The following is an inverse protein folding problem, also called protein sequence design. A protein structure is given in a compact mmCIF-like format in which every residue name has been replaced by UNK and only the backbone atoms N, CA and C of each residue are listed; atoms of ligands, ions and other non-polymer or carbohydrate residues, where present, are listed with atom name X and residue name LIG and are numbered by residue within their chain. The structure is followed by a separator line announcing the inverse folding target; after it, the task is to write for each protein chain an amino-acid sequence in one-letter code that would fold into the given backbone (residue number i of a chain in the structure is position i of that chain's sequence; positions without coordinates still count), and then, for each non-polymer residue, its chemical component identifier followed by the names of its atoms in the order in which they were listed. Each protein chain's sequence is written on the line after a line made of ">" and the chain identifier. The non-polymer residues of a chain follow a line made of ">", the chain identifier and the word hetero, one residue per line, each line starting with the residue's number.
data_IF_070688138644
#
_entry.id   IF_070688138644
#
_cell.length_a   1.000
_cell.length_b   1.000
_cell.length_c   1.000
_cell.angle_alpha   90.00
_cell.angle_beta   90.00
_cell.angle_gamma   90.00
#
_symmetry.space_group_name_H-M   'P 1'
#
loop_
_entity.id
_entity.type
_entity.pdbx_description
1 polymer ?
#
# COMPACT_ATOMS: atom_id res chain seq x y z
N UNK A 1 37.49 -18.98 2.56
CA UNK A 1 37.36 -17.01 3.06
C UNK A 1 36.35 -17.08 4.16
N UNK A 2 36.36 -16.68 5.07
CA UNK A 2 35.64 -16.41 6.48
C UNK A 2 35.28 -14.78 6.51
N UNK A 3 33.91 -14.42 5.96
CA UNK A 3 33.45 -13.34 6.23
C UNK A 3 32.64 -12.99 7.47
N UNK A 4 32.90 -12.01 8.70
CA UNK A 4 32.09 -11.42 9.62
C UNK A 4 31.54 -10.26 9.63
N UNK A 5 30.29 -10.54 10.17
CA UNK A 5 29.04 -9.77 9.94
C UNK A 5 29.26 -9.09 11.52
N UNK A 6 28.75 -7.38 11.73
CA UNK A 6 28.44 -7.34 13.34
C UNK A 6 27.13 -6.35 12.97
N UNK A 7 26.19 -6.51 13.77
CA UNK A 7 25.19 -5.65 14.21
C UNK A 7 24.14 -6.69 14.35
N UNK A 8 22.99 -6.05 15.05
CA UNK A 8 21.61 -6.63 15.06
C UNK A 8 20.56 -6.18 14.92
N UNK A 9 20.38 -5.84 12.81
CA UNK A 9 19.83 -5.43 12.56
C UNK A 9 19.17 -6.51 11.04
N UNK A 10 18.40 -6.46 10.69
CA UNK A 10 18.28 -6.89 9.60
C UNK A 10 18.66 -6.93 8.31
N UNK A 11 19.12 -5.98 7.97
CA UNK A 11 20.39 -5.55 7.12
C UNK A 11 21.79 -6.35 6.82
N UNK A 12 22.03 -6.75 8.04
CA UNK A 12 22.97 -7.97 8.47
C UNK A 12 22.91 -9.23 7.87
N UNK A 13 21.52 -9.61 8.73
CA UNK A 13 21.13 -10.65 7.66
C UNK A 13 20.99 -10.98 5.66
N UNK A 14 20.59 -9.94 5.77
CA UNK A 14 19.97 -9.78 3.90
C UNK A 14 21.48 -10.03 2.97
N UNK A 15 22.46 -9.21 4.02
CA UNK A 15 23.65 -8.94 3.38
C UNK A 15 24.47 -10.45 3.33
N UNK A 16 23.97 -11.01 4.47
CA UNK A 16 24.65 -12.55 5.05
C UNK A 16 24.08 -13.47 3.71
N UNK A 17 23.14 -13.76 4.14
CA UNK A 17 21.96 -13.98 2.73
C UNK A 17 22.63 -14.10 1.60
N UNK A 18 22.44 -12.71 0.84
CA UNK A 18 23.37 -12.78 -0.19
C UNK A 18 24.54 -13.17 -0.23
N UNK A 19 25.78 -12.48 0.16
CA UNK A 19 26.67 -13.37 0.10
C UNK A 19 27.10 -14.86 -0.21
N UNK A 20 26.35 -15.50 0.60
CA UNK A 20 26.34 -16.66 0.82
C UNK A 20 25.73 -17.57 -0.52
N UNK A 21 24.61 -16.72 -1.28
CA UNK A 21 23.40 -17.60 -2.12
C UNK A 21 24.51 -16.71 -3.51
N UNK A 22 25.40 -15.93 -3.61
CA UNK A 22 25.82 -15.46 -4.62
C UNK A 22 26.90 -16.24 -4.71
N UNK A 23 27.28 -17.17 -3.64
CA UNK A 23 28.63 -17.48 -3.60
C UNK A 23 28.69 -18.81 -4.47
N UNK A 24 27.30 -19.81 -3.85
CA UNK A 24 26.65 -20.27 -4.25
C UNK A 24 26.44 -20.47 -6.48
N UNK A 25 25.69 -19.47 -6.27
CA UNK A 25 25.20 -19.08 -7.84
C UNK A 25 26.31 -19.26 -8.69
N UNK A 26 27.65 -18.75 -8.27
CA UNK A 26 28.86 -18.66 -9.21
C UNK A 26 29.53 -20.03 -9.14
N UNK A 27 29.45 -21.10 -7.91
CA UNK A 27 29.89 -22.53 -7.95
C UNK A 27 31.12 -21.97 -7.14
N UNK A 28 31.34 -21.63 -6.34
CA UNK A 28 32.51 -21.03 -5.45
C UNK A 28 32.44 -22.10 -3.91
N UNK A 29 33.70 -22.29 -3.78
CA UNK A 29 33.51 -22.60 -2.52
C UNK A 29 32.44 -21.64 -1.53
N UNK A 30 31.67 -21.81 -0.56
CA UNK A 30 30.54 -21.00 -0.33
C UNK A 30 31.49 -20.33 1.22
N UNK A 31 31.72 -18.77 0.84
CA UNK A 31 31.98 -17.89 2.22
C UNK A 31 31.36 -18.39 3.36
N UNK A 32 32.04 -18.85 4.43
CA UNK A 32 31.90 -19.11 5.91
C UNK A 32 31.35 -17.50 6.57
N UNK A 33 30.41 -17.27 6.48
CA UNK A 33 29.44 -16.03 6.84
C UNK A 33 28.96 -16.36 8.22
N UNK A 34 29.30 -15.44 9.04
CA UNK A 34 29.10 -15.50 10.46
C UNK A 34 28.50 -13.80 10.97
N UNK A 35 27.62 -13.85 11.97
CA UNK A 35 27.20 -12.83 12.16
C UNK A 35 27.45 -12.81 13.71
N UNK A 36 28.08 -11.16 14.20
CA UNK A 36 28.74 -11.73 15.55
C UNK A 36 26.93 -10.70 16.34
N UNK A 37 26.59 -11.75 17.45
CA UNK A 37 25.41 -11.54 17.86
C UNK A 37 24.60 -12.34 18.15
N UNK A 38 23.92 -12.26 18.91
CA UNK A 38 22.85 -13.48 19.32
C UNK A 38 21.11 -13.26 18.40
N UNK A 39 21.13 -14.37 17.52
CA UNK A 39 19.82 -13.93 16.88
C UNK A 39 18.13 -13.97 17.65
N UNK A 40 18.51 -14.40 18.79
CA UNK A 40 17.38 -13.81 19.42
C UNK A 40 17.39 -12.57 19.91
N UNK A 41 18.50 -11.86 19.35
CA UNK A 41 18.17 -10.34 19.82
C UNK A 41 18.20 -9.60 18.40
N UNK A 42 17.59 -9.78 17.31
CA UNK A 42 17.83 -9.34 15.70
C UNK A 42 16.05 -8.80 16.00
N UNK A 43 16.32 -7.54 16.06
CA UNK A 43 15.19 -6.62 15.69
C UNK A 43 14.07 -6.81 15.17
N UNK A 44 13.10 -7.47 15.80
CA UNK A 44 11.22 -7.79 15.07
C UNK A 44 10.77 -6.91 14.23
N UNK A 45 10.11 -7.14 12.89
CA UNK A 45 9.52 -6.71 12.23
C UNK A 45 8.27 -7.52 12.08
N UNK A 46 7.45 -7.15 12.71
CA UNK A 46 5.89 -7.71 12.95
C UNK A 46 4.85 -7.22 11.92
N UNK A 47 3.97 -8.18 11.22
CA UNK A 47 2.66 -7.97 10.09
C UNK A 47 1.75 -7.88 10.88
N UNK A 48 1.02 -7.10 10.20
CA UNK A 48 0.67 -7.98 9.15
C UNK A 48 0.84 -6.57 8.10
N UNK A 49 2.18 -7.31 6.73
CA UNK A 49 2.43 -6.45 5.90
C UNK A 49 2.48 -6.50 4.42
N UNK A 50 2.43 -5.98 3.54
CA UNK A 50 2.60 -6.28 2.16
C UNK A 50 2.92 -5.13 0.98
N UNK A 51 3.80 -5.74 0.42
CA UNK A 51 4.65 -4.94 -0.52
C UNK A 51 5.33 -5.77 -1.77
N UNK A 52 6.28 -5.10 -2.47
CA UNK A 52 6.53 -5.49 -3.65
C UNK A 52 8.27 -5.45 -3.53
N UNK A 53 9.50 -6.40 -3.43
CA UNK A 53 10.50 -6.47 -2.87
C UNK A 53 10.93 -7.82 -3.65
N UNK A 54 11.96 -7.71 -4.54
CA UNK A 54 12.71 -8.87 -4.76
C UNK A 54 13.55 -8.98 -3.86
N UNK A 55 14.67 -7.89 -3.01
CA UNK A 55 15.52 -8.66 -2.13
C UNK A 55 14.96 -9.29 -1.41
N UNK A 56 13.67 -8.97 -0.76
CA UNK A 56 12.92 -9.75 0.55
C UNK A 56 12.76 -11.10 0.29
N UNK A 57 12.10 -11.28 -1.07
CA UNK A 57 11.57 -12.24 -1.67
C UNK A 57 12.47 -13.79 -2.11
N UNK A 58 13.92 -12.70 -2.62
CA UNK A 58 14.89 -13.71 -2.64
C UNK A 58 15.54 -14.68 -1.39
N UNK A 59 15.19 -13.27 -0.33
CA UNK A 59 15.75 -13.93 0.95
C UNK A 59 14.63 -14.74 1.97
N UNK A 60 13.57 -15.10 1.14
CA UNK A 60 12.63 -16.00 2.16
C UNK A 60 11.86 -15.50 2.89
N UNK A 61 11.54 -14.04 2.37
CA UNK A 61 10.72 -13.15 3.61
C UNK A 61 9.50 -13.53 2.76
N UNK A 62 7.99 -13.78 3.43
CA UNK A 62 6.68 -13.92 3.26
C UNK A 62 6.66 -14.20 1.70
N UNK A 63 7.26 -14.64 0.81
CA UNK A 63 7.58 -15.44 -0.59
C UNK A 63 5.74 -15.85 -0.78
N UNK A 64 5.29 -14.94 -1.72
CA UNK A 64 3.70 -15.74 -2.10
C UNK A 64 4.72 -16.19 -3.78
N UNK A 65 4.57 -17.93 -3.73
CA UNK A 65 5.60 -18.66 -4.91
C UNK A 65 5.07 -18.84 -6.26
N UNK A 66 3.71 -17.72 -6.15
CA UNK A 66 3.35 -17.61 -7.77
C UNK A 66 3.14 -16.66 -8.26
N UNK A 67 3.61 -15.36 -7.75
CA UNK A 67 3.71 -13.86 -7.63
C UNK A 67 5.44 -13.20 -7.56
N UNK A 68 5.78 -13.90 -7.60
CA UNK A 68 7.59 -13.54 -7.92
C UNK A 68 8.56 -12.73 -6.76
N UNK A 69 8.00 -11.32 -6.89
CA UNK A 69 8.54 -10.53 -5.83
C UNK A 69 7.64 -9.84 -4.84
N UNK A 70 6.18 -10.32 -4.83
CA UNK A 70 5.26 -9.86 -3.60
C UNK A 70 5.74 -10.52 -2.55
N UNK A 71 5.74 -9.41 -1.36
CA UNK A 71 6.04 -10.27 0.13
C UNK A 71 4.77 -9.83 0.74
N UNK A 72 4.41 -10.74 1.33
CA UNK A 72 3.06 -11.28 2.08
C UNK A 72 3.68 -11.56 3.77
N UNK A 73 3.18 -10.85 4.50
CA UNK A 73 3.93 -11.26 6.01
C UNK A 73 2.60 -10.88 6.88
N UNK A 74 2.00 -12.51 7.31
CA UNK A 74 0.94 -12.49 8.18
C UNK A 74 1.20 -11.28 9.49
N UNK A 75 0.18 -11.30 9.88
CA UNK A 75 0.15 -10.84 11.48
C UNK A 75 -1.23 -10.72 12.12
N UNK A 76 -1.36 -10.30 13.55
CA UNK A 76 -2.50 -9.92 14.22
C UNK A 76 -3.96 -10.07 13.14
N UNK A 77 -4.96 -10.18 12.83
CA UNK A 77 -6.30 -9.90 12.30
C UNK A 77 -6.89 -8.39 12.73
N UNK A 78 -6.84 -8.26 13.79
CA UNK A 78 -7.22 -6.82 14.52
C UNK A 78 -5.90 -5.84 14.07
N UNK A 79 -4.84 -6.02 13.35
CA UNK A 79 -3.98 -5.17 13.27
C UNK A 79 -3.84 -4.54 11.82
N UNK A 80 -3.92 -3.21 11.82
CA UNK A 80 -3.77 -2.56 10.31
C UNK A 80 -3.00 -3.45 9.35
N UNK A 81 -3.20 -3.45 7.92
CA UNK A 81 -2.26 -4.09 7.33
C UNK A 81 -1.54 -2.90 6.79
N UNK A 82 -0.07 -3.14 6.86
CA UNK A 82 0.95 -1.87 6.42
C UNK A 82 1.10 -1.90 4.67
N UNK A 83 1.24 -2.00 3.85
CA UNK A 83 1.14 -1.60 1.94
C UNK A 83 2.05 -0.53 1.95
N UNK A 84 2.59 -0.99 0.86
CA UNK A 84 3.62 -0.24 0.17
C UNK A 84 3.48 -0.35 -1.48
N UNK A 85 2.96 0.38 -1.87
CA UNK A 85 3.17 0.58 -3.99
C UNK A 85 4.77 0.32 -4.22
N UNK A 86 5.52 0.89 -3.55
CA UNK A 86 6.91 1.35 -4.32
C UNK A 86 7.91 0.00 -4.57
N UNK A 87 8.67 0.39 -5.54
CA UNK A 87 8.79 -0.99 -6.39
C UNK A 87 10.18 -1.60 -5.28
N UNK A 88 10.64 -1.14 -4.35
CA UNK A 88 11.15 -1.90 -3.53
C UNK A 88 10.84 -1.56 -1.81
N UNK A 89 9.36 -1.08 -1.36
CA UNK A 89 9.08 -0.90 -0.12
C UNK A 89 9.76 0.35 0.38
N UNK A 90 10.42 0.67 0.10
CA UNK A 90 11.47 2.06 0.96
C UNK A 90 9.96 3.24 0.82
N UNK A 91 9.45 3.81 0.23
CA UNK A 91 8.51 4.37 0.30
C UNK A 91 7.40 4.32 0.40
N UNK A 92 6.12 5.32 0.45
CA UNK A 92 4.65 4.65 -0.37
C UNK A 92 4.32 4.39 0.44
N UNK A 93 4.30 4.16 2.19
CA UNK A 93 3.90 3.15 3.02
C UNK A 93 2.62 3.99 3.47
N UNK A 94 1.42 3.40 3.57
CA UNK A 94 0.09 3.55 4.56
C UNK A 94 -0.58 2.60 5.11
N UNK A 95 -1.59 2.65 5.60
CA UNK A 95 -2.47 1.63 6.35
C UNK A 95 -3.40 1.59 5.76
N UNK A 96 -4.49 0.26 6.01
CA UNK A 96 -5.80 -0.07 5.40
C UNK A 96 -6.25 -0.67 6.60
N UNK A 97 -7.31 -0.71 7.25
CA UNK A 97 -8.02 -1.19 7.93
C UNK A 97 -8.38 -2.61 7.86
N UNK A 98 -8.33 -3.61 8.48
CA UNK A 98 -8.48 -5.01 8.72
C UNK A 98 -9.44 -5.58 9.60
N UNK A 99 -10.25 -4.55 10.66
CA UNK A 99 -11.18 -4.82 11.45
C UNK A 99 -12.45 -4.39 10.50
N UNK A 100 -12.51 -3.67 9.86
CA UNK A 100 -13.94 -3.71 8.99
C UNK A 100 -14.73 -1.77 9.18
N UNK A 101 -13.90 -1.32 9.74
CA UNK A 101 -14.20 0.43 10.11
C UNK A 101 -13.54 1.28 9.37
N UNK A 102 -12.64 0.59 8.93
CA UNK A 102 -11.80 2.10 8.29
C UNK A 102 -10.92 2.77 9.09
N UNK A 103 -9.83 3.16 8.40
CA UNK A 103 -8.49 3.77 8.91
C UNK A 103 -8.78 5.96 8.37
N UNK A 104 -9.14 5.95 6.66
CA UNK A 104 -9.24 7.18 6.84
C UNK A 104 -10.59 7.74 6.96
N UNK A 105 -10.58 9.19 6.79
CA UNK A 105 -11.85 9.72 7.64
C UNK A 105 -12.54 9.67 6.65
N UNK A 106 -12.81 9.73 5.19
CA UNK A 106 -13.86 9.09 4.10
C UNK A 106 -14.19 7.98 4.46
N UNK A 107 -13.69 6.58 4.49
CA UNK A 107 -13.83 5.39 4.41
C UNK A 107 -15.01 5.25 6.07
N UNK A 108 -14.31 5.98 7.27
CA UNK A 108 -15.13 6.08 8.14
C UNK A 108 -16.31 6.59 8.16
N UNK A 109 -16.51 7.69 7.33
CA UNK A 109 -17.35 8.45 7.10
C UNK A 109 -18.57 7.59 6.25
N UNK A 110 -18.10 6.85 5.25
CA UNK A 110 -19.23 5.76 4.76
C UNK A 110 -19.76 4.89 5.55
N UNK A 111 -19.03 4.47 6.84
CA UNK A 111 -19.34 3.43 7.50
C UNK A 111 -19.87 3.72 8.54
N UNK A 112 -19.95 5.23 9.26
CA UNK A 112 -21.10 5.84 9.95
C UNK A 112 -21.95 5.71 9.20
N UNK A 113 -22.44 6.63 7.95
CA UNK A 113 -23.82 6.89 7.35
C UNK A 113 -24.53 5.40 6.93
N UNK A 114 -23.48 4.75 7.02
CA UNK A 114 -24.44 3.17 6.74
C UNK A 114 -25.01 2.45 8.09
N UNK A 115 -24.53 2.77 8.73
CA UNK A 115 -24.76 2.68 10.76
C UNK A 115 -25.41 3.72 11.17
N UNK A 116 -25.58 4.94 10.66
CA UNK A 116 -26.56 6.29 10.96
C UNK A 116 -27.94 5.87 11.86
N UNK A 117 -28.73 6.52 12.50
CA UNK A 117 -30.40 6.10 13.23
C UNK A 117 -30.31 6.62 12.04
N UNK A 118 -30.27 8.06 11.32
CA UNK A 118 -31.01 9.16 10.32
C UNK A 118 -31.35 7.67 9.12
N UNK A 119 -32.78 8.16 8.78
CA UNK A 119 -33.21 7.26 7.23
C UNK A 119 -32.52 7.70 6.07
N UNK A 120 -32.43 8.92 5.96
CA UNK A 120 -31.67 9.99 4.86
C UNK A 120 -30.44 9.61 4.86
N UNK A 121 -28.97 9.62 5.90
CA UNK A 121 -28.21 9.13 6.12
C UNK A 121 -27.83 7.60 5.51
N UNK A 122 -28.94 6.77 5.46
CA UNK A 122 -29.14 5.66 5.15
C UNK A 122 -28.78 5.18 3.93
N UNK A 123 -29.95 6.09 3.27
CA UNK A 123 -30.35 6.23 2.44
C UNK A 123 -28.73 6.83 1.00
N UNK A 124 -28.28 8.02 1.45
CA UNK A 124 -27.38 8.77 1.15
C UNK A 124 -26.13 7.34 0.92
N UNK A 125 -26.20 6.68 2.13
CA UNK A 125 -24.66 5.70 1.70
C UNK A 125 -25.44 4.92 0.66
N UNK A 126 -26.44 3.96 0.81
CA UNK A 126 -26.96 2.93 -0.13
C UNK A 126 -26.58 3.34 -1.90
N UNK A 127 -27.25 4.44 -1.77
CA UNK A 127 -26.81 5.43 -3.08
C UNK A 127 -25.70 5.05 -3.41
N UNK A 128 -24.26 5.85 -2.63
CA UNK A 128 -23.30 5.86 -3.14
C UNK A 128 -22.44 4.45 -2.69
N UNK A 129 -22.62 3.59 -2.12
CA UNK A 129 -22.35 1.76 -2.13
C UNK A 129 -23.13 1.17 -3.77
N UNK A 130 -24.15 1.47 -4.01
CA UNK A 130 -24.51 1.03 -5.27
C UNK A 130 -23.76 1.76 -6.61
N UNK A 131 -23.80 2.67 -6.60
CA UNK A 131 -22.65 3.34 -7.75
C UNK A 131 -21.02 3.01 -7.60
N UNK A 132 -20.64 2.88 -6.45
CA UNK A 132 -19.33 2.31 -6.20
C UNK A 132 -18.99 1.11 -6.15
N UNK A 133 -20.06 0.13 -6.40
CA UNK A 133 -20.44 -1.61 -6.59
C UNK A 133 -20.69 -1.59 -8.71
N UNK A 134 -21.87 -0.43 -8.88
CA UNK A 134 -21.37 -0.50 -10.08
C UNK A 134 -20.08 -0.30 -11.15
N UNK A 135 -19.25 0.39 -9.94
CA UNK A 135 -18.18 0.63 -10.84
C UNK A 135 -16.52 -0.79 -10.90
N UNK A 136 -17.77 -1.74 -9.98
CA UNK A 136 -16.50 -2.69 -9.58
C UNK A 136 -15.63 -2.34 -8.27
N UNK A 137 -16.15 -1.38 -7.82
CA UNK A 137 -15.48 -1.13 -6.37
C UNK A 137 -16.51 -1.63 -5.12
N UNK A 138 -16.49 -2.83 -4.42
CA UNK A 138 -17.25 -3.00 -3.85
C UNK A 138 -17.30 -1.96 -2.64
N UNK A 139 -17.74 -2.16 -1.63
CA UNK A 139 -17.86 -1.07 0.16
C UNK A 139 -17.48 -1.90 1.01
N UNK A 140 -16.08 -2.39 0.48
CA UNK A 140 -15.22 -3.04 1.84
C UNK A 140 -14.44 -1.75 2.00
N UNK A 141 -14.12 -1.47 3.56
CA UNK A 141 -13.55 -0.81 4.19
C UNK A 141 -12.03 -1.15 3.61
N UNK A 142 -11.49 -2.30 3.64
CA UNK A 142 -10.30 -2.01 3.60
C UNK A 142 -9.91 -1.59 1.92
N UNK A 143 -10.45 -1.37 0.85
CA UNK A 143 -10.57 -0.86 -0.43
C UNK A 143 -11.03 0.34 -0.17
N UNK A 144 -11.40 0.79 0.38
CA UNK A 144 -11.78 2.26 0.51
C UNK A 144 -10.81 2.94 1.15
N UNK A 145 -10.12 2.54 2.37
CA UNK A 145 -8.74 2.78 2.88
C UNK A 145 -7.63 3.09 1.35
N UNK A 146 -7.75 2.07 0.42
CA UNK A 146 -6.72 1.94 -0.55
C UNK A 146 -7.31 2.99 -1.82
N UNK A 147 -8.61 3.14 -1.55
CA UNK A 147 -8.91 4.16 -2.48
C UNK A 147 -8.57 5.39 -2.13
N UNK A 148 -9.07 6.04 -0.75
CA UNK A 148 -8.75 7.11 0.09
C UNK A 148 -7.44 7.49 0.30
N UNK A 149 -6.69 6.88 1.10
CA UNK A 149 -5.59 7.08 1.68
C UNK A 149 -4.16 6.14 1.14
N UNK A 150 -4.19 5.49 -0.35
CA UNK A 150 -3.33 5.81 -0.85
C UNK A 150 -2.46 6.40 -1.35
N UNK A 151 -0.66 6.50 -0.94
CA UNK A 151 -0.06 7.97 -1.78
C UNK A 151 0.25 7.83 -2.73
N UNK A 152 -0.76 7.70 -3.34
CA UNK A 152 -0.88 7.61 -5.65
C UNK A 152 -1.67 8.72 -5.81
N UNK A 153 -1.37 9.22 -7.18
CA UNK A 153 -2.46 10.28 -7.83
C UNK A 153 -4.05 9.80 -7.61
N UNK A 154 -5.02 10.58 -8.07
CA UNK A 154 -5.97 10.27 -7.53
C UNK A 154 -6.60 8.92 -8.66
N UNK A 155 -6.01 9.04 -10.16
CA UNK A 155 -6.67 8.40 -10.81
C UNK A 155 -5.99 7.05 -10.48
N UNK A 156 -4.54 7.18 -10.02
CA UNK A 156 -4.00 6.09 -9.83
C UNK A 156 -4.64 5.01 -8.57
N UNK A 157 -5.03 5.72 -7.65
CA UNK A 157 -6.10 5.08 -6.80
C UNK A 157 -7.02 4.65 -7.44
N UNK A 158 -7.88 4.91 -7.81
CA UNK A 158 -9.13 4.41 -8.13
C UNK A 158 -8.56 3.13 -9.51
N UNK A 159 -7.50 3.03 -10.73
CA UNK A 159 -7.21 2.16 -10.69
C UNK A 159 -6.94 1.43 -10.30
N UNK A 160 -5.71 1.69 -8.93
CA UNK A 160 -5.23 0.44 -8.02
C UNK A 160 -6.65 -0.64 -7.62
N UNK A 161 -7.77 0.46 -6.91
CA UNK A 161 -8.89 -0.06 -6.16
C UNK A 161 -9.78 -1.35 -6.80
N UNK A 162 -9.70 -0.48 -8.39
CA UNK A 162 -10.37 -1.58 -9.03
C UNK A 162 -9.57 -2.54 -9.64
N UNK A 163 -8.31 -2.61 -9.59
CA UNK A 163 -7.79 -3.66 -9.88
C UNK A 163 -7.44 -4.85 -8.23
N UNK A 164 -7.36 -4.27 -7.01
CA UNK A 164 -7.59 -5.12 -6.14
C UNK A 164 -8.92 -5.97 -5.87
N UNK A 165 -10.31 -4.84 -5.70
CA UNK A 165 -11.28 -5.20 -6.44
C UNK A 165 -11.18 -6.50 -7.17
N UNK A 166 -11.22 -6.27 -8.22
CA UNK A 166 -11.37 -7.86 -9.51
C UNK A 166 -10.70 -8.47 -8.49
N UNK A 167 -9.07 -9.08 -8.07
CA UNK A 167 -8.67 -9.95 -8.05
C UNK A 167 -9.41 -10.33 -6.55
N UNK A 168 -10.01 -9.86 -5.71
CA UNK A 168 -10.87 -9.90 -4.53
C UNK A 168 -12.43 -10.66 -5.03
N UNK A 169 -13.11 -10.16 -5.52
CA UNK A 169 -14.58 -10.56 -6.35
C UNK A 169 -14.55 -11.34 -7.51
N UNK A 170 -13.64 -11.60 -8.55
CA UNK A 170 -13.70 -11.77 -9.46
C UNK A 170 -14.64 -10.74 -10.73
N UNK A 171 -15.56 -10.14 -10.16
CA UNK A 171 -15.82 -9.06 -10.67
C UNK A 171 -15.73 -8.24 -11.79
N UNK A 172 -16.24 -8.03 -13.12
CA UNK A 172 -15.87 -6.62 -13.55
C UNK A 172 -16.55 -5.54 -13.20
N UNK A 173 -16.43 -4.45 -13.11
CA UNK A 173 -17.07 -3.18 -13.17
C UNK A 173 -17.56 -2.88 -14.43
N UNK A 174 -18.53 -1.49 -14.58
CA UNK A 174 -18.53 -1.04 -15.55
C UNK A 174 -17.70 -0.15 -16.05
N UNK A 175 -17.38 0.38 -16.95
CA UNK A 175 -16.14 1.40 -17.57
C UNK A 175 -16.79 2.55 -16.76
N UNK A 176 -15.77 3.73 -15.97
CA UNK A 176 -16.08 4.62 -14.95
C UNK A 176 -16.91 5.85 -15.85
N UNK A 177 -15.85 5.58 -17.33
CA UNK A 177 -16.05 6.96 -18.25
C UNK A 177 -17.85 7.23 -18.98
N UNK A 178 -18.53 5.74 -18.53
CA UNK A 178 -19.87 5.25 -19.03
C UNK A 178 -20.75 6.87 -18.31
N UNK A 179 -20.36 7.28 -17.09
CA UNK A 179 -21.12 8.19 -16.60
C UNK A 179 -20.64 9.73 -16.58
N UNK A 180 -19.06 9.54 -18.12
CA UNK A 180 -19.17 10.87 -18.43
C UNK A 180 -19.37 11.12 -19.99
N UNK A 181 -19.95 12.53 -19.65
CA UNK A 181 -20.39 12.92 -20.72
C UNK A 181 -18.80 13.02 -22.20
N UNK A 182 -19.17 12.91 -23.76
CA UNK A 182 -18.38 13.25 -24.63
C UNK A 182 -17.95 14.96 -24.65
N UNK A 183 -16.92 15.20 -24.90
CA UNK A 183 -16.70 16.48 -24.08
C UNK A 183 -16.11 16.93 -25.20
N UNK A 184 -16.90 18.48 -26.02
CA UNK A 184 -16.89 19.88 -27.22
C UNK A 184 -16.70 20.25 -26.74
N UNK A 185 -15.36 20.99 -25.52
CA UNK A 185 -14.64 22.35 -24.65
C UNK A 185 -14.26 22.21 -24.37
N UNK A 186 -13.54 23.13 -23.64
CA UNK A 186 -12.28 23.64 -22.52
C UNK A 186 -12.51 22.28 -21.11
N UNK A 187 -11.92 21.76 -20.90
CA UNK A 187 -11.71 20.47 -19.74
C UNK A 187 -11.73 21.34 -18.77
N UNK A 188 -12.66 21.26 -17.57
CA UNK A 188 -12.43 21.92 -16.15
C UNK A 188 -11.20 21.94 -15.61
N UNK A 189 -10.35 22.50 -14.60
CA UNK A 189 -9.72 22.41 -13.84
C UNK A 189 -9.49 21.18 -13.14
N UNK A 190 -9.01 20.40 -12.22
CA UNK A 190 -9.31 19.36 -11.44
C UNK A 190 -9.60 20.21 -10.10
N UNK A 191 -10.47 19.70 -9.22
CA UNK A 191 -10.65 19.93 -7.61
C UNK A 191 -8.75 19.81 -7.23
N UNK A 192 -8.42 20.45 -6.44
CA UNK A 192 -7.16 20.39 -5.69
C UNK A 192 -7.03 19.10 -4.72
N UNK A 193 -5.72 18.53 -5.13
CA UNK A 193 -5.69 17.68 -4.06
C UNK A 193 -5.59 17.87 -2.26
N UNK A 194 -6.75 16.89 -1.67
CA UNK A 194 -7.14 17.18 -0.32
C UNK A 194 -8.33 18.18 -0.11
N UNK A 195 -9.09 18.54 -1.22
CA UNK A 195 -9.90 19.55 -0.45
C UNK A 195 -10.86 18.89 0.02
N UNK A 196 -11.32 19.84 1.15
CA UNK A 196 -12.01 19.36 2.26
C UNK A 196 -13.51 19.13 1.44
N UNK A 197 -14.47 18.55 2.47
CA UNK A 197 -16.11 18.85 1.92
C UNK A 197 -16.60 20.04 2.46
N UNK A 198 -16.17 21.07 2.93
CA UNK A 198 -16.47 22.39 3.46
C UNK A 198 -16.56 22.92 2.37
N UNK A 199 -14.75 22.81 1.36
CA UNK A 199 -14.73 23.78 0.42
C UNK A 199 -15.96 23.21 -0.88
N UNK A 200 -15.98 22.20 -1.18
CA UNK A 200 -16.78 21.51 -2.50
C UNK A 200 -18.35 22.19 -2.00
N UNK A 201 -18.35 22.20 -0.80
CA UNK A 201 -20.15 22.87 -0.53
C UNK A 201 -19.85 24.26 -0.76
N UNK A 202 -18.87 24.88 -0.32
CA UNK A 202 -18.77 26.66 -0.69
C UNK A 202 -18.75 26.58 -2.31
N UNK A 203 -17.70 25.20 -3.28
CA UNK A 203 -17.65 26.05 -4.55
C UNK A 203 -18.97 25.73 -5.16
N UNK A 204 -19.74 25.08 -4.78
CA UNK A 204 -21.16 24.23 -5.27
C UNK A 204 -22.35 25.44 -4.94
N UNK A 205 -22.40 26.21 -3.63
CA UNK A 205 -22.80 27.56 -3.28
C UNK A 205 -22.82 28.62 -3.95
N UNK A 206 -21.89 28.51 -4.89
CA UNK A 206 -20.94 29.97 -5.50
C UNK A 206 -21.08 29.57 -7.06
N UNK A 207 -21.81 28.02 -7.51
CA UNK A 207 -21.84 27.51 -8.75
C UNK A 207 -20.26 27.50 -9.50
N UNK A 208 -19.76 27.34 -9.02
CA UNK A 208 -17.95 27.29 -9.00
C UNK A 208 -17.99 25.67 -9.13
N UNK A 209 -18.64 24.70 -9.08
CA UNK A 209 -18.90 22.91 -9.28
C UNK A 209 -19.64 22.67 -10.39
N UNK A 210 -20.28 23.53 -11.15
CA UNK A 210 -21.21 23.58 -12.61
C UNK A 210 -20.40 22.96 -13.48
N UNK A 211 -19.00 23.17 -13.73
CA UNK A 211 -17.99 23.16 -15.01
C UNK A 211 -17.95 21.19 -14.82
N UNK A 212 -17.43 20.25 -14.00
CA UNK A 212 -17.64 19.27 -13.44
C UNK A 212 -18.28 18.94 -13.08
N UNK A 213 -20.17 19.23 -12.40
CA UNK A 213 -20.87 18.39 -12.71
C UNK A 213 -21.88 17.96 -14.14
N UNK A 214 -21.48 18.79 -15.10
CA UNK A 214 -22.06 19.15 -16.39
C UNK A 214 -20.96 18.17 -17.10
N UNK A 215 -19.90 17.84 -16.67
CA UNK A 215 -19.20 15.88 -17.40
C UNK A 215 -20.01 15.00 -16.99
N UNK A 216 -20.65 15.34 -15.86
CA UNK A 216 -21.54 13.90 -15.42
C UNK A 216 -22.78 13.91 -16.34
N UNK A 217 -23.60 12.71 -16.77
CA UNK A 217 -24.28 12.72 -18.02
C UNK A 217 -25.86 12.80 -17.17
N UNK A 218 -26.67 13.43 -17.63
CA UNK A 218 -27.91 13.76 -16.91
C UNK A 218 -28.51 12.96 -15.75
N UNK A 219 -28.85 11.71 -16.34
CA UNK A 219 -29.31 10.71 -15.27
C UNK A 219 -28.63 10.65 -13.79
N UNK A 220 -27.23 10.60 -14.60
CA UNK A 220 -26.28 10.53 -12.94
C UNK A 220 -25.99 11.72 -12.11
N UNK A 221 -26.15 12.98 -13.18
CA UNK A 221 -26.04 14.50 -12.13
C UNK A 221 -27.36 14.81 -11.60
N UNK A 222 -28.26 14.43 -11.74
CA UNK A 222 -29.73 14.50 -10.88
C UNK A 222 -29.51 13.99 -9.46
N UNK A 223 -29.07 12.70 -9.75
CA UNK A 223 -28.75 11.73 -8.48
C UNK A 223 -27.68 12.42 -7.70
N UNK A 224 -26.76 12.94 -8.25
CA UNK A 224 -25.56 13.33 -7.88
C UNK A 224 -25.36 14.26 -7.29
N UNK A 225 -26.59 15.23 -7.70
CA UNK A 225 -26.94 16.67 -7.28
C UNK A 225 -28.00 16.64 -5.69
N UNK A 226 -28.57 15.16 -5.92
CA UNK A 226 -29.65 15.30 -4.48
C UNK A 226 -29.26 14.27 -3.76
N UNK A 227 -28.01 13.82 -4.15
CA UNK A 227 -27.06 13.00 -2.61
C UNK A 227 -26.12 14.32 -1.96
N UNK A 228 -25.79 15.22 -3.01
CA UNK A 228 -24.93 16.47 -2.13
C UNK A 228 -25.61 17.36 -1.47
N UNK A 229 -27.33 17.63 -1.61
CA UNK A 229 -27.81 17.82 -1.30
C UNK A 229 -28.62 17.74 0.07
N UNK A 230 -28.71 16.07 -0.10
CA UNK A 230 -28.73 15.30 1.37
C UNK A 230 -27.27 15.23 2.38
N UNK A 231 -25.80 15.07 1.81
CA UNK A 231 -25.36 15.38 2.25
C UNK A 231 -24.59 16.91 3.20
N UNK A 232 -25.14 17.85 2.34
CA UNK A 232 -24.95 19.24 2.79
C UNK A 232 -26.18 19.69 4.22
N UNK A 233 -27.32 18.90 4.33
CA UNK A 233 -28.14 18.79 5.12
C UNK A 233 -28.14 18.09 6.40
N UNK A 234 -27.11 16.96 6.24
CA UNK A 234 -26.84 16.13 7.15
C UNK A 234 -25.95 16.25 8.08
N UNK A 235 -24.60 17.62 7.10
CA UNK A 235 -23.70 18.13 7.34
C UNK A 235 -24.02 19.11 8.66
N UNK A 236 -25.20 20.18 8.06
CA UNK A 236 -25.77 21.01 9.19
C UNK A 236 -26.21 20.56 10.84
N UNK A 237 -26.77 19.54 10.11
CA UNK A 237 -27.17 19.08 11.56
C UNK A 237 -26.05 18.31 12.64
N UNK A 238 -25.12 17.55 12.04
CA UNK A 238 -23.96 17.13 12.83
C UNK A 238 -22.62 17.44 13.15
N UNK A 239 -22.72 19.10 12.60
CA UNK A 239 -21.58 19.40 12.67
C UNK A 239 -20.10 19.10 11.78
N UNK A 240 -20.62 18.53 10.29
CA UNK A 240 -19.88 18.28 9.35
C UNK A 240 -19.08 17.03 9.50
N UNK A 241 -19.60 16.02 10.38
CA UNK A 241 -18.89 14.67 10.89
C UNK A 241 -18.20 14.09 10.09
N UNK A 242 -19.07 14.20 8.57
CA UNK A 242 -19.36 13.22 7.10
C UNK A 242 -18.85 13.71 6.29
N UNK A 243 -17.97 15.00 6.18
CA UNK A 243 -17.31 15.73 4.99
C UNK A 243 -16.38 15.42 4.75
N UNK A 244 -15.65 14.85 5.23
CA UNK A 244 -14.89 14.38 4.73
C UNK A 244 -14.41 13.26 3.74
N UNK A 245 -15.76 12.34 3.51
CA UNK A 245 -16.12 11.76 2.19
C UNK A 245 -16.24 12.25 1.38
N UNK A 246 -16.65 13.60 1.70
CA UNK A 246 -17.48 14.18 0.20
C UNK A 246 -15.98 14.76 -0.36
N UNK A 247 -15.13 15.25 0.53
CA UNK A 247 -13.87 15.88 0.02
C UNK A 247 -13.12 15.02 -0.66
N UNK A 248 -12.75 13.81 -0.48
CA UNK A 248 -12.33 12.40 -0.90
C UNK A 248 -13.17 12.10 -2.03
N UNK A 249 -14.57 11.90 -1.95
CA UNK A 249 -15.32 11.88 -3.89
C UNK A 249 -15.18 12.80 -4.42
N UNK A 250 -15.25 14.46 -4.40
CA UNK A 250 -14.71 15.20 -5.02
C UNK A 250 -13.32 15.86 -5.56
N UNK A 251 -12.34 14.89 -4.76
CA UNK A 251 -11.00 15.10 -5.26
C UNK A 251 -10.85 13.87 -6.76
N UNK A 252 -11.57 12.93 -6.02
CA UNK A 252 -11.14 11.55 -7.05
C UNK A 252 -12.10 11.77 -7.99
N UNK A 253 -13.40 12.30 -7.97
CA UNK A 253 -14.28 13.16 -8.91
C UNK A 253 -13.64 13.66 -9.56
N UNK A 254 -13.09 14.70 -9.61
CA UNK A 254 -12.76 16.04 -10.31
C UNK A 254 -11.84 15.31 -10.94
N UNK A 255 -10.62 14.62 -10.57
CA UNK A 255 -9.75 13.91 -11.72
C UNK A 255 -10.68 13.01 -12.72
N UNK A 256 -11.39 12.24 -12.14
CA UNK A 256 -12.26 11.43 -13.10
C UNK A 256 -13.18 12.31 -14.41
N UNK A 257 -13.46 13.67 -13.82
CA UNK A 257 -14.37 14.35 -15.02
C UNK A 257 -13.42 14.97 -16.01
N UNK A 258 -12.46 15.16 -15.53
CA UNK A 258 -10.99 15.62 -16.50
C UNK A 258 -10.92 14.42 -17.61
N UNK A 259 -11.32 13.64 -17.05
CA UNK A 259 -10.95 12.14 -18.29
C UNK A 259 -11.96 12.78 -19.97
N UNK A 260 -11.58 12.50 -20.95
CA UNK A 260 -12.47 11.84 -22.01
C UNK A 260 -13.49 10.43 -21.73
N UNK A 261 -14.69 11.36 -22.32
CA UNK A 261 -15.21 9.90 -22.42
C UNK A 261 -15.12 8.36 -22.75
N UNK A 262 -14.26 8.15 -23.52
CA UNK A 262 -13.66 6.67 -24.00
C UNK A 262 -12.06 6.76 -23.67
N UNK A 263 -11.81 7.43 -22.52
CA UNK A 263 -10.14 7.21 -21.83
C UNK A 263 -10.51 5.94 -21.32
N UNK A 264 -9.17 5.19 -21.31
CA UNK A 264 -8.43 4.21 -19.98
C UNK A 264 -8.02 5.05 -18.87
N UNK A 265 -8.02 4.22 -17.48
CA UNK A 265 -7.36 4.66 -16.62
C UNK A 265 -5.96 4.19 -16.53
N UNK A 266 -5.03 5.27 -16.48
CA UNK A 266 -3.23 5.05 -16.43
C UNK A 266 -3.49 3.55 -16.08
N UNK A 267 -2.52 3.01 -16.68
CA UNK A 267 -2.25 1.43 -15.94
C UNK A 267 -1.55 1.69 -14.75
N UNK A 268 -1.32 1.27 -13.81
CA UNK A 268 -0.79 0.95 -12.53
C UNK A 268 0.56 0.41 -12.68
N UNK A 269 1.69 1.05 -12.61
CA UNK A 269 2.75 0.12 -12.37
C UNK A 269 2.80 -1.41 -12.19
N UNK A 270 4.06 -2.14 -12.14
CA UNK A 270 4.11 -3.74 -12.33
C UNK A 270 3.96 -3.54 -10.94
N UNK A 271 4.38 -2.85 -9.68
CA UNK A 271 4.77 -3.42 -8.38
C UNK A 271 3.71 -3.05 -7.60
N UNK A 272 2.91 -1.82 -7.96
CA UNK A 272 1.63 -1.29 -7.29
C UNK A 272 0.62 -2.24 -8.23
N UNK A 273 0.67 -2.65 -9.09
CA UNK A 273 -0.49 -3.36 -9.75
C UNK A 273 -0.12 -5.22 -9.14
N UNK A 274 0.75 -5.72 -8.78
CA UNK A 274 1.40 -6.88 -7.88
C UNK A 274 1.30 -6.93 -6.32
N UNK A 275 1.01 -6.05 -5.82
CA UNK A 275 0.53 -5.13 -4.60
C UNK A 275 -0.84 -5.34 -4.79
N UNK A 276 -1.44 -4.65 -5.30
CA UNK A 276 -2.98 -4.12 -5.28
C UNK A 276 -3.92 -5.99 -5.21
N UNK A 277 -3.48 -6.57 -6.39
CA UNK A 277 -3.04 -7.90 -6.79
C UNK A 277 -3.34 -9.17 -5.79
N UNK A 278 -2.30 -8.39 -4.91
CA UNK A 278 -2.05 -9.50 -3.93
C UNK A 278 -2.72 -9.23 -2.56
N UNK A 279 -3.61 -8.01 -2.17
CA UNK A 279 -3.91 -7.19 -1.36
C UNK A 279 -5.11 -8.42 -0.45
N UNK A 280 -6.06 -9.46 -1.14
CA UNK A 280 -6.88 -10.26 -0.78
C UNK A 280 -6.12 -11.17 -0.04
N UNK A 281 -5.41 -11.57 -0.65
CA UNK A 281 -3.71 -12.79 -0.16
C UNK A 281 -3.86 -12.26 2.08
N UNK A 282 -3.15 -10.95 1.37
CA UNK A 282 -2.70 -10.24 2.53
C UNK A 282 -3.61 -10.08 3.82
N UNK A 283 -4.80 -9.27 3.49
CA UNK A 283 -5.65 -9.40 4.28
C UNK A 283 -6.26 -10.62 4.90
N UNK A 284 -6.40 -11.88 4.11
CA UNK A 284 -6.93 -13.52 4.73
C UNK A 284 -5.25 -14.10 5.76
N UNK A 285 -3.81 -13.64 5.45
CA UNK A 285 -3.26 -13.91 5.43
C UNK A 285 -3.02 -13.79 7.44
N UNK A 286 -3.18 -14.68 8.06
CA UNK A 286 -3.40 -15.20 9.94
C UNK A 286 -2.83 -16.05 10.06
N UNK A 287 -2.30 -17.21 9.54
CA UNK A 287 -1.21 -17.80 9.68
C UNK A 287 -0.05 -17.90 9.10
N UNK A 288 1.17 -18.45 9.95
CA UNK A 288 2.42 -18.69 9.54
C UNK A 288 3.72 -17.30 10.40
N UNK A 289 4.59 -17.59 9.85
CA UNK A 289 5.95 -16.70 10.74
C UNK A 289 5.43 -15.33 10.61
N UNK A 290 5.23 -14.69 11.52
CA UNK A 290 4.97 -12.98 12.01
C UNK A 290 6.13 -11.65 11.89
N UNK A 291 7.02 -12.37 12.29
CA UNK A 291 8.23 -11.78 12.28
C UNK A 291 9.22 -12.01 10.76
N UNK A 292 8.82 -11.16 10.09
CA UNK A 292 10.00 -11.19 8.78
C UNK A 292 11.38 -10.80 9.29
N UNK A 293 11.69 -10.29 10.62
CA UNK A 293 13.57 -10.83 10.47
C UNK A 293 13.79 -12.21 10.99
N UNK A 294 12.64 -12.89 11.80
CA UNK A 294 12.53 -14.70 12.24
C UNK A 294 12.69 -15.19 11.04
N UNK A 295 12.64 -14.74 9.99
CA UNK A 295 12.11 -15.59 8.60
C UNK A 295 13.85 -15.48 8.17
N UNK A 296 14.68 -14.15 7.99
CA UNK A 296 15.87 -14.09 7.67
C UNK A 296 16.69 -14.66 8.46
N UNK A 297 16.44 -14.71 9.73
CA UNK A 297 17.46 -15.72 10.27
C UNK A 297 17.11 -16.87 10.29
N UNK A 298 16.28 -17.94 9.93
CA UNK A 298 16.26 -19.18 9.47
C UNK A 298 16.41 -19.40 8.48
N UNK A 299 16.31 -18.57 7.38
CA UNK A 299 16.98 -18.79 5.89
C UNK A 299 18.33 -18.55 6.03
N UNK A 300 18.85 -17.65 6.65
CA UNK A 300 20.40 -17.16 6.72
C UNK A 300 20.94 -18.57 7.47
N UNK A 301 20.34 -19.75 8.20
CA UNK A 301 20.50 -20.53 9.24
C UNK A 301 20.84 -21.37 8.28
N UNK A 302 19.45 -21.85 7.74
CA UNK A 302 19.65 -22.53 5.75
C UNK A 302 20.68 -23.02 5.69
N UNK A 303 21.13 -21.55 4.65
CA UNK A 303 22.06 -21.00 4.01
C UNK A 303 23.50 -21.80 4.43
N UNK A 304 23.52 -22.06 6.10
CA UNK A 304 24.66 -22.36 6.24
C UNK A 304 25.86 -21.24 7.02
N UNK A 305 25.01 -20.50 7.28
CA UNK A 305 25.37 -18.84 8.09
C UNK A 305 25.38 -19.75 9.68
N UNK A 306 26.21 -18.90 10.48
CA UNK A 306 26.58 -18.74 11.85
C UNK A 306 26.59 -17.47 12.58
N UNK A 307 25.81 -17.73 13.97
CA UNK A 307 26.06 -16.82 14.47
C UNK A 307 27.10 -16.75 15.31
N UNK A 308 28.20 -15.79 15.90
CA UNK A 308 29.32 -15.83 16.70
C UNK A 308 29.28 -14.74 17.92
N UNK A 309 30.22 -15.06 19.29
CA UNK A 309 30.77 -14.09 19.96
C UNK A 309 31.39 -13.01 19.87
N UNK A 310 32.53 -13.41 19.01
CA UNK A 310 33.62 -12.12 18.71
C UNK A 310 34.07 -12.84 17.36
N UNK A 311 34.73 -11.76 16.65
CA UNK A 311 35.69 -11.81 15.61
C UNK A 311 36.56 -10.92 15.61
N UNK A 312 38.27 -11.30 14.97
CA UNK A 312 38.88 -10.67 14.95
C UNK A 312 38.92 -9.52 13.50
N UNK A 313 38.02 -9.16 13.04
CA UNK A 313 37.53 -8.21 11.54
C UNK A 313 36.14 -8.29 11.18
N UNK A 314 35.93 -7.68 12.35
CA UNK A 314 34.27 -7.83 11.92
C UNK A 314 33.83 -6.35 10.83
N UNK A 315 32.63 -6.77 9.68
CA UNK A 315 32.31 -5.75 8.86
C UNK A 315 30.81 -5.45 8.96
N UNK A 316 30.72 -3.87 9.36
CA UNK A 316 30.37 -3.11 9.70
C UNK A 316 29.03 -2.66 8.84
N UNK A 317 27.79 -3.05 8.28
CA UNK A 317 27.15 -2.84 7.63
C UNK A 317 26.02 -1.76 7.26
N UNK A 318 25.46 -1.30 8.46
CA UNK A 318 24.80 -0.11 8.67
C UNK A 318 23.86 0.33 10.45
N UNK A 319 24.22 1.00 10.69
CA UNK A 319 24.19 1.41 12.78
C UNK A 319 22.63 1.98 13.06
N UNK A 320 21.85 2.34 11.52
CA UNK A 320 20.67 3.03 12.00
C UNK A 320 19.79 2.30 12.98
N UNK A 321 19.41 2.62 14.40
CA UNK A 321 18.36 2.31 15.35
C UNK A 321 17.48 2.26 14.53
N UNK A 322 16.74 1.09 15.20
CA UNK A 322 15.28 0.69 14.76
C UNK A 322 13.97 1.96 15.57
N UNK A 323 13.41 2.20 14.47
CA UNK A 323 12.02 3.01 15.19
C UNK A 323 11.14 2.27 15.86
N UNK A 324 10.81 2.97 16.71
CA UNK A 324 9.75 2.36 18.29
C UNK A 324 8.09 1.90 17.26
N UNK A 325 7.72 2.94 16.17
CA UNK A 325 6.39 2.97 15.28
C UNK A 325 6.77 1.45 14.45
N UNK A 326 5.59 1.03 14.37
CA UNK A 326 5.46 -0.22 13.45
C UNK A 326 5.47 0.20 12.35
N UNK A 327 4.91 1.17 11.40
CA UNK A 327 5.04 1.53 9.55
C UNK A 327 6.36 2.02 9.71
N UNK A 328 7.16 2.85 10.76
CA UNK A 328 8.48 3.39 10.72
C UNK A 328 9.14 2.24 10.61
N UNK A 329 9.43 1.06 11.68
CA UNK A 329 9.65 -0.13 11.52
C UNK A 329 9.80 -0.96 10.15
N UNK A 330 8.94 -0.85 9.48
CA UNK A 330 8.79 -1.22 8.23
C UNK A 330 9.72 -0.35 7.17
N UNK A 331 9.25 0.85 6.98
CA UNK A 331 10.30 2.31 6.68
C UNK A 331 11.27 1.41 6.32
N UNK A 332 12.06 1.34 7.71
CA UNK A 332 13.45 1.20 8.18
C UNK A 332 14.03 -0.20 7.26
N UNK A 333 13.13 -0.97 7.65
CA UNK A 333 13.56 -3.17 7.27
C UNK A 333 13.50 -3.17 5.88
N UNK A 334 12.86 -2.04 5.35
CA UNK A 334 12.89 -1.87 3.64
C UNK A 334 13.69 -1.33 2.96
N UNK A 335 14.38 -0.27 3.64
CA UNK A 335 15.43 0.67 3.88
C UNK A 335 16.77 -0.01 3.65
N UNK A 336 16.91 -0.56 4.88
CA UNK A 336 18.02 -1.39 5.33
C UNK A 336 18.39 -2.46 4.57
N UNK A 337 17.48 -3.29 4.27
CA UNK A 337 17.23 -4.40 3.38
C UNK A 337 18.28 -4.12 2.05
N UNK A 338 17.59 -2.93 1.43
CA UNK A 338 17.75 -2.64 -0.06
C UNK A 338 19.05 -2.07 -0.22
N UNK A 339 19.75 -1.22 0.94
CA UNK A 339 20.51 -0.40 1.00
C UNK A 339 22.06 -1.71 1.36
N UNK A 340 21.71 -3.04 1.85
CA UNK A 340 22.55 -4.23 2.38
C UNK A 340 22.80 -4.65 0.90
N UNK A 341 21.30 -4.88 0.05
CA UNK A 341 21.65 -5.37 -1.50
C UNK A 341 23.27 -4.57 -1.94
N UNK A 342 22.65 -3.20 -2.07
CA UNK A 342 23.43 -2.05 -2.92
C UNK A 342 25.16 -2.70 -1.93
N UNK A 343 24.92 -2.49 -0.61
CA UNK A 343 26.59 -2.97 0.08
C UNK A 343 27.49 -4.54 -0.13
N UNK A 344 26.38 -5.63 -0.52
CA UNK A 344 26.93 -6.72 -0.74
C UNK A 344 27.69 -7.06 -2.11
N UNK A 345 27.00 -5.95 -3.21
CA UNK A 345 28.08 -6.06 -4.24
C UNK A 345 29.76 -5.39 -4.22
N UNK A 346 29.29 -4.08 -3.88
CA UNK A 346 30.68 -3.38 -3.00
C UNK A 346 31.25 -4.75 -2.64
N UNK A 347 30.94 -4.73 -1.41
CA UNK A 347 31.88 -5.86 -0.16
C UNK A 347 32.19 -7.07 -1.25
N UNK A 348 31.45 -7.98 -1.91
CA UNK A 348 31.69 -8.54 -2.62
C UNK A 348 33.29 -8.35 -3.30
N UNK A 349 33.22 -7.56 -4.23
CA UNK A 349 34.42 -6.97 -5.13
C UNK A 349 35.61 -6.76 -4.48
N UNK A 350 35.59 -6.13 -2.59
CA UNK A 350 36.63 -5.84 -2.44
C UNK A 350 37.55 -7.18 -1.47
N UNK A 351 36.09 -7.54 -0.90
CA UNK A 351 36.56 -8.87 0.03
C UNK A 351 37.06 -10.77 -0.81
N UNK A 352 36.15 -10.44 -1.46
CA UNK A 352 36.13 -12.27 -2.28
C UNK A 352 36.38 -11.97 -3.48
N UNK A 353 36.32 -11.23 -4.14
CA UNK A 353 37.31 -10.95 -5.54
C UNK A 353 37.61 -9.67 -5.96
N UNK A 354 38.65 -9.47 -4.82
CA UNK A 354 39.34 -7.81 -4.88
C UNK A 354 40.36 -7.67 -6.77
N UNK A 355 39.86 -6.37 -7.33
CA UNK A 355 40.69 -6.55 -8.72
C UNK A 355 42.06 -6.52 -8.52
N UNK A 356 42.86 -6.79 -9.76
CA UNK A 356 44.44 -7.57 -9.70
C UNK A 356 45.26 -6.50 -9.15
#
# INVERSE_FOLDING_TARGET
>A
MDVTLIGNSPAVLTAGILLISKARSFGLPSPRVAIIGDPDQITPVEGPAVLHSHVLASCGVGRELSRGALVVVPGPPDAPLMVSFAKDGRSGWFQIDMAGGGLHPATQGLMRLSRDPRPVAREASRRLRRVLSGLGIPSEPALLDLLFAAPEPPLSRIALALRAARSLTGEEGSPMTRLLTPEHGVCPDPLPLGVTGEEVLARRADGRLEPLLGRVRVHARDALEEWLDDIAALAKEDGGRDLALLGALAELGGHLGMLPASSMLPPPDSAADTVATGIGAALGASVGERDASRSLVTIFRFLGGRFVTEARHPIRLMDAEPPAGRLERWQWFAQAVAESADAVDSLWRRVIDPAS
#
